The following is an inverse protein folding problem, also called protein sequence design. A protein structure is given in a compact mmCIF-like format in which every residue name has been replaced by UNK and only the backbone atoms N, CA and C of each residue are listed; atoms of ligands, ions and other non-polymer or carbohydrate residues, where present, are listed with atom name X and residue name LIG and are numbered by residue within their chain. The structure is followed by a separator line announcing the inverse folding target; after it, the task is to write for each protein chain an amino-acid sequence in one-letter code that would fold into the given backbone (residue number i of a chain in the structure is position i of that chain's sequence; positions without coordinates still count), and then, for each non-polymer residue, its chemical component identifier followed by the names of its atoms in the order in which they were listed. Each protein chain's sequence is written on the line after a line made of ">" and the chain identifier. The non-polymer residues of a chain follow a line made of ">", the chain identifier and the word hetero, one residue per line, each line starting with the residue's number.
data_IF_960966494149
#
_entry.id   IF_960966494149
#
_cell.length_a   1.000
_cell.length_b   1.000
_cell.length_c   1.000
_cell.angle_alpha   90.00
_cell.angle_beta   90.00
_cell.angle_gamma   90.00
#
_symmetry.space_group_name_H-M   'P 1'
#
loop_
_entity.id
_entity.type
_entity.pdbx_description
1 polymer ?
#
# COMPACT_ATOMS: atom_id res chain seq x y z
N UNK A 1 -9.05 12.10 10.85
CA UNK A 1 -8.74 10.53 11.34
C UNK A 1 -9.28 9.78 12.16
N UNK A 2 -9.36 9.06 12.43
CA UNK A 2 -10.60 8.17 13.67
C UNK A 2 -9.45 7.13 13.86
N UNK A 3 -8.28 7.87 14.56
CA UNK A 3 -6.99 6.86 14.73
C UNK A 3 -7.03 5.99 15.94
N UNK A 4 -7.74 6.84 17.37
CA UNK A 4 -8.20 5.84 18.25
C UNK A 4 -9.07 4.61 17.91
N UNK A 5 -10.09 5.21 17.43
CA UNK A 5 -11.13 3.38 17.12
C UNK A 5 -10.74 2.92 16.56
N UNK A 6 -9.41 2.86 15.21
CA UNK A 6 -9.01 1.88 14.63
C UNK A 6 -7.49 1.25 15.59
N UNK A 7 -7.11 2.02 16.51
CA UNK A 7 -6.39 1.66 17.41
C UNK A 7 -6.65 0.54 18.47
N UNK A 8 -7.98 0.94 18.86
CA UNK A 8 -8.99 0.23 20.00
C UNK A 8 -9.25 -0.97 18.97
N UNK A 9 -9.32 -1.33 17.87
CA UNK A 9 -10.19 -2.04 17.04
C UNK A 9 -8.62 -3.62 16.93
N UNK A 10 -8.75 -4.36 18.02
CA UNK A 10 -7.84 -5.17 18.48
C UNK A 10 -7.87 -6.42 17.42
N UNK A 11 -9.74 -6.81 17.36
CA UNK A 11 -9.91 -7.86 16.51
C UNK A 11 -9.64 -7.73 15.18
N UNK A 12 -9.90 -6.40 14.64
CA UNK A 12 -9.52 -6.24 13.14
C UNK A 12 -7.96 -5.98 13.02
N UNK A 13 -7.42 -5.86 13.45
CA UNK A 13 -6.12 -5.59 13.57
C UNK A 13 -5.74 -7.61 13.57
N UNK A 14 -6.09 -8.06 14.55
CA UNK A 14 -5.38 -9.39 14.73
C UNK A 14 -5.66 -10.30 13.28
N UNK A 15 -7.17 -9.98 12.59
CA UNK A 15 -7.27 -10.48 11.47
C UNK A 15 -6.63 -10.17 10.32
N UNK A 16 -6.38 -8.60 10.09
CA UNK A 16 -5.27 -8.36 8.93
C UNK A 16 -4.23 -9.64 9.12
N UNK A 17 -3.73 -9.11 10.52
CA UNK A 17 -1.96 -10.05 10.75
C UNK A 17 -2.43 -11.24 10.08
N UNK A 18 -3.34 -11.97 10.68
CA UNK A 18 -3.66 -13.24 10.60
C UNK A 18 -3.90 -13.66 8.73
N UNK A 19 -4.46 -12.85 8.10
CA UNK A 19 -4.64 -13.48 6.49
C UNK A 19 -3.39 -13.03 6.00
N UNK A 20 -3.28 -11.92 6.05
CA UNK A 20 -1.40 -11.27 5.73
C UNK A 20 -0.59 -12.49 6.07
N UNK A 21 -0.50 -13.06 7.09
CA UNK A 21 0.38 -14.50 7.69
C UNK A 21 0.43 -15.53 6.28
N UNK A 22 -0.89 -15.94 6.23
CA UNK A 22 -1.93 -16.47 5.32
C UNK A 22 -1.43 -16.68 3.52
N UNK A 23 -1.02 -15.46 3.73
CA UNK A 23 -0.58 -14.81 2.15
C UNK A 23 -2.41 -14.69 1.31
N UNK A 24 -2.80 -14.48 2.11
CA UNK A 24 -4.05 -13.48 1.07
C UNK A 24 -3.13 -12.21 0.45
N UNK A 25 -4.07 -12.07 -0.57
CA UNK A 25 -3.87 -10.68 -1.48
C UNK A 25 -4.06 -9.69 -0.91
N UNK A 26 -3.51 -8.57 -0.70
CA UNK A 26 -3.30 -7.54 -0.86
C UNK A 26 -2.89 -6.20 -1.45
N UNK A 27 -4.26 -5.54 -1.67
CA UNK A 27 -3.77 -4.25 -2.24
C UNK A 27 -4.20 -3.08 -1.09
N UNK A 28 -3.32 -1.92 -0.89
CA UNK A 28 -3.62 -0.84 0.32
C UNK A 28 -2.72 0.58 -0.21
N UNK A 29 -4.12 1.37 -0.71
CA UNK A 29 -3.60 2.41 -0.55
C UNK A 29 -3.54 3.66 0.65
N UNK A 30 -3.10 4.59 0.17
CA UNK A 30 -3.16 6.10 0.97
C UNK A 30 -3.56 5.28 2.53
N UNK A 31 -4.78 5.56 2.74
CA UNK A 31 -4.86 5.21 4.87
C UNK A 31 -4.83 4.43 4.75
N UNK A 32 -5.69 3.34 3.92
CA UNK A 32 -5.07 1.37 4.39
C UNK A 32 -3.85 1.22 4.14
N UNK A 33 -2.59 1.73 3.48
CA UNK A 33 -1.42 1.88 3.70
C UNK A 33 -0.55 2.36 4.94
N UNK A 34 -1.56 3.54 5.12
CA UNK A 34 -1.04 4.10 6.50
C UNK A 34 -1.48 2.87 8.11
N UNK A 35 -2.65 2.31 7.77
CA UNK A 35 -2.99 1.69 8.50
C UNK A 35 -2.54 -0.16 9.32
N UNK A 36 -1.42 0.04 7.59
CA UNK A 36 -0.99 -1.45 8.06
C UNK A 36 1.13 -0.83 9.01
N UNK A 37 1.18 0.24 9.24
CA UNK A 37 1.64 0.22 9.86
C UNK A 37 2.13 0.22 11.19
N UNK A 38 2.83 -0.27 11.76
CA UNK A 38 3.11 -0.25 13.50
C UNK A 38 2.16 0.95 14.06
N UNK A 39 2.13 2.22 13.30
CA UNK A 39 1.62 2.90 14.13
C UNK A 39 1.65 4.35 13.90
N UNK A 40 0.03 5.12 13.89
CA UNK A 40 0.03 6.35 12.96
C UNK A 40 -0.09 7.29 14.28
N UNK A 41 1.32 8.46 13.75
CA UNK A 41 1.29 9.72 15.08
C UNK A 41 0.01 10.43 14.21
N UNK A 42 -0.83 11.07 15.48
CA UNK A 42 -2.05 12.12 15.10
C UNK A 42 -1.25 13.83 15.08
N UNK A 43 -2.12 14.58 14.63
CA UNK A 43 -2.22 15.88 14.53
C UNK A 43 -1.61 16.10 16.69
N UNK A 44 -2.38 15.88 17.27
CA UNK A 44 -1.94 15.45 18.60
C UNK A 44 -0.97 14.77 19.32
N UNK A 45 0.09 14.70 18.16
CA UNK A 45 1.77 13.77 18.72
C UNK A 45 1.30 12.50 19.20
N UNK A 46 0.53 12.37 19.22
CA UNK A 46 0.54 11.03 19.77
C UNK A 46 0.64 9.85 18.82
N UNK A 47 1.14 8.74 19.07
CA UNK A 47 1.11 7.15 17.83
C UNK A 47 0.34 6.56 18.20
N UNK A 48 -0.48 6.47 17.64
CA UNK A 48 -1.62 4.94 17.93
C UNK A 48 -1.33 3.53 17.40
N UNK A 49 -1.50 3.05 18.03
CA UNK A 49 -0.50 1.61 16.87
C UNK A 49 -1.79 0.83 16.22
N UNK A 50 -1.14 0.36 15.36
CA UNK A 50 -1.97 -0.27 14.02
C UNK A 50 -1.43 -1.53 13.87
N UNK A 51 -1.74 -1.61 12.68
CA UNK A 51 -1.91 -3.35 12.20
C UNK A 51 -0.39 -4.08 12.47
N UNK A 52 0.49 -3.48 12.18
CA UNK A 52 1.81 -3.71 12.17
C UNK A 52 2.78 -4.98 11.53
N UNK A 53 2.15 -4.79 9.83
CA UNK A 53 3.11 -5.53 9.46
C UNK A 53 3.83 -4.87 8.55
N UNK A 54 3.38 -4.01 8.36
CA UNK A 54 4.75 -2.84 7.69
C UNK A 54 5.57 -1.96 8.77
N UNK A 55 6.70 -1.85 9.09
CA UNK A 55 7.77 -2.11 9.82
C UNK A 55 7.73 0.05 10.22
N UNK A 56 7.31 0.50 11.10
CA UNK A 56 7.89 2.21 11.14
C UNK A 56 6.57 2.36 11.45
N UNK A 57 5.84 3.71 11.43
CA UNK A 57 5.14 4.97 11.23
C UNK A 57 4.41 5.31 10.04
N UNK A 58 3.29 6.26 10.32
CA UNK A 58 3.10 6.95 9.19
C UNK A 58 2.76 8.43 10.21
N UNK A 59 2.90 9.40 9.57
CA UNK A 59 2.96 10.77 10.61
C UNK A 59 2.19 11.88 10.15
N UNK A 60 1.86 12.82 10.29
CA UNK A 60 1.21 14.03 9.88
C UNK A 60 2.54 14.34 9.35
N UNK A 61 2.33 15.23 8.06
CA UNK A 61 3.59 16.73 7.91
C UNK A 61 3.04 17.99 8.08
N UNK A 62 2.00 18.20 8.09
CA UNK A 62 0.71 19.54 8.54
C UNK A 62 0.44 20.05 6.80
N UNK A 63 1.23 19.73 6.07
CA UNK A 63 1.27 20.53 4.11
C UNK A 63 1.16 18.76 3.31
N UNK A 64 0.88 19.46 2.23
CA UNK A 64 0.91 18.59 1.35
C UNK A 64 2.36 18.18 0.73
N UNK A 65 2.40 16.93 1.23
CA UNK A 65 4.07 16.30 1.15
C UNK A 65 4.23 15.75 -0.49
N UNK A 66 3.31 15.53 -1.28
CA UNK A 66 3.05 14.82 -2.50
C UNK A 66 1.65 14.82 -3.21
N UNK A 67 1.95 15.83 -4.20
CA UNK A 67 1.01 15.79 -4.87
C UNK A 67 0.99 15.96 -6.55
N UNK A 68 -0.02 14.73 -7.06
CA UNK A 68 -0.15 14.80 -8.62
C UNK A 68 -0.39 13.43 -9.28
N UNK A 69 -0.24 13.42 -10.32
CA UNK A 69 0.06 12.18 -10.87
C UNK A 69 1.17 11.17 -11.25
N UNK A 70 1.49 10.39 -10.74
CA UNK A 70 2.11 9.27 -11.56
C UNK A 70 2.11 8.25 -12.34
N UNK A 71 3.36 8.05 -12.83
CA UNK A 71 3.84 6.24 -13.48
C UNK A 71 4.63 5.61 -12.81
N UNK A 72 3.71 4.21 -12.36
CA UNK A 72 4.38 3.36 -11.38
C UNK A 72 4.47 2.36 -12.27
N UNK A 73 6.24 1.76 -12.81
CA UNK A 73 6.59 0.36 -12.83
C UNK A 73 7.36 -0.05 -11.57
N UNK A 74 6.77 -1.52 -11.71
CA UNK A 74 7.49 -2.59 -10.59
C UNK A 74 8.36 -3.07 -10.75
N UNK A 75 9.86 -3.08 -10.01
CA UNK A 75 11.09 -3.73 -10.54
C UNK A 75 10.86 -5.36 -10.38
N UNK A 76 10.12 -5.67 -9.61
CA UNK A 76 10.20 -7.19 -9.84
C UNK A 76 8.53 -7.40 -10.41
N UNK A 77 8.14 -8.60 -11.15
CA UNK A 77 6.75 -8.29 -11.64
C UNK A 77 5.43 -9.08 -11.18
N UNK A 78 5.79 -8.68 -10.05
CA UNK A 78 4.55 -9.58 -8.83
C UNK A 78 3.14 -8.83 -9.44
N UNK A 79 2.63 -7.60 -9.58
CA UNK A 79 1.27 -7.43 -9.95
C UNK A 79 1.46 -6.77 -11.49
N UNK A 80 2.80 -6.51 -12.03
CA UNK A 80 2.71 -5.75 -13.19
C UNK A 80 3.73 -6.69 -14.07
N UNK A 81 4.07 -6.51 -15.33
CA UNK A 81 4.25 -7.62 -16.44
C UNK A 81 5.93 -6.63 -16.24
N UNK A 82 6.80 -7.30 -16.62
CA UNK A 82 8.27 -6.86 -17.04
C UNK A 82 8.16 -5.76 -18.11
N UNK A 83 8.58 -4.16 -17.62
CA UNK A 83 7.91 -3.00 -18.22
C UNK A 83 6.67 -2.75 -17.98
N UNK A 84 5.95 -3.32 -17.72
CA UNK A 84 4.69 -2.59 -17.03
C UNK A 84 4.35 -1.41 -16.41
N UNK A 85 3.48 -0.12 -17.08
CA UNK A 85 3.46 1.06 -16.26
C UNK A 85 1.82 1.17 -15.70
N UNK A 86 1.70 1.14 -14.53
CA UNK A 86 0.07 1.86 -14.05
C UNK A 86 0.20 3.19 -13.84
N UNK A 87 -0.79 4.02 -13.93
CA UNK A 87 -0.83 5.50 -13.67
C UNK A 87 -1.36 5.56 -12.16
N UNK A 88 -1.24 6.30 -11.30
CA UNK A 88 -1.64 6.68 -10.13
C UNK A 88 -1.75 8.71 -10.20
N UNK A 89 -2.32 8.75 -8.77
CA UNK A 89 -2.06 9.66 -8.19
C UNK A 89 -1.89 10.12 -6.90
N UNK A 90 -1.07 10.48 -6.28
CA UNK A 90 -1.23 11.28 -5.05
C UNK A 90 -1.38 12.11 -4.37
N UNK A 91 -1.68 12.32 -3.25
CA UNK A 91 -3.02 13.72 -2.63
C UNK A 91 -2.62 12.79 -0.85
N UNK A 92 -1.46 13.94 -0.17
CA UNK A 92 -1.95 13.17 1.07
C UNK A 92 -1.14 14.31 1.69
N UNK A 93 -1.10 13.92 3.17
CA UNK A 93 -0.50 14.74 4.09
C UNK A 93 0.40 14.24 5.34
N UNK A 94 0.01 12.89 5.39
CA UNK A 94 0.72 12.09 6.17
C UNK A 94 2.39 11.72 5.16
N UNK A 95 3.34 11.51 5.73
CA UNK A 95 4.31 10.78 4.76
C UNK A 95 4.52 9.60 6.04
N UNK A 96 5.63 8.34 5.45
CA UNK A 96 5.91 7.34 5.78
C UNK A 96 7.54 7.05 6.23
N UNK A 97 7.75 6.77 7.38
CA UNK A 97 9.14 6.38 7.80
C UNK A 97 9.57 5.34 6.80
N UNK A 98 8.86 4.27 5.78
CA UNK A 98 9.30 3.57 5.05
C UNK A 98 8.58 3.39 3.79
N UNK A 99 7.98 4.25 2.80
CA UNK A 99 7.67 3.79 1.74
C UNK A 99 7.60 2.85 0.60
N UNK A 100 8.70 1.89 1.15
CA UNK A 100 9.14 1.36 -0.05
C UNK A 100 10.30 1.63 -0.99
N UNK A 101 10.24 0.49 -2.08
CA UNK A 101 11.62 0.25 -2.96
C UNK A 101 10.66 -0.44 -3.88
N UNK A 102 10.05 -0.98 -4.39
CA UNK A 102 9.67 -1.97 -4.90
C UNK A 102 8.99 -1.54 -6.52
N UNK A 103 8.91 0.01 -6.24
CA UNK A 103 8.41 0.37 -7.67
C UNK A 103 9.20 1.76 -7.69
N UNK A 104 9.62 2.26 -9.07
CA UNK A 104 10.09 3.72 -9.62
C UNK A 104 8.75 3.97 -10.20
N UNK A 105 8.46 5.52 -9.15
CA UNK A 105 7.42 6.27 -9.83
C UNK A 105 8.35 7.67 -10.73
N UNK A 106 7.63 7.75 -11.68
CA UNK A 106 8.19 8.93 -12.65
C UNK A 106 6.80 10.09 -12.43
N UNK A 107 7.23 11.25 -12.20
CA UNK A 107 6.14 12.35 -12.26
C UNK A 107 5.92 12.61 -13.65
N UNK A 108 4.96 12.70 -14.52
CA UNK A 108 5.65 13.28 -16.23
C UNK A 108 5.36 14.71 -16.10
N UNK A 109 4.86 15.71 -15.12
CA UNK A 109 4.87 17.16 -15.28
C UNK A 109 6.29 17.27 -15.31
N UNK A 110 7.11 16.51 -14.47
CA UNK A 110 8.85 17.20 -14.24
C UNK A 110 9.80 16.82 -14.41
N UNK A 111 8.96 15.08 -15.01
CA UNK A 111 10.37 13.95 -15.16
C UNK A 111 11.05 13.71 -13.74
N UNK A 112 10.64 13.89 -12.56
CA UNK A 112 10.84 13.56 -11.32
C UNK A 112 11.08 12.14 -11.66
N UNK A 113 12.02 11.24 -11.20
CA UNK A 113 12.15 9.79 -10.65
C UNK A 113 12.43 9.98 -9.41
N UNK A 114 11.71 8.94 -8.38
CA UNK A 114 11.45 8.31 -6.94
C UNK A 114 11.04 6.92 -6.85
N UNK A 115 11.40 6.43 -5.78
CA UNK A 115 11.19 4.52 -5.17
C UNK A 115 10.39 4.83 -4.44
N UNK A 116 9.10 3.99 -4.60
CA UNK A 116 8.43 4.30 -3.43
C UNK A 116 7.72 2.51 -3.67
N UNK A 117 6.41 2.51 -2.78
CA UNK A 117 5.55 0.87 -2.81
C UNK A 117 6.39 -0.71 -2.53
N UNK A 118 5.98 -0.58 -1.39
CA UNK A 118 5.82 -2.19 -0.99
C UNK A 118 5.36 -2.90 -1.88
N UNK A 119 5.76 -3.79 -2.13
CA UNK A 119 5.77 -5.23 -3.60
C UNK A 119 6.20 -6.41 -3.02
N UNK A 120 5.15 -7.57 -3.15
CA UNK A 120 5.61 -9.17 -3.09
C UNK A 120 5.15 -9.70 -3.93
N UNK A 121 4.81 -10.90 -3.42
CA UNK A 121 4.55 -12.17 -4.20
C UNK A 121 2.94 -12.06 -4.05
N UNK A 122 2.29 -12.05 -2.96
CA UNK A 122 1.04 -11.36 -2.37
C UNK A 122 0.19 -9.95 -2.13
N UNK A 123 1.63 -9.13 -2.26
CA UNK A 123 0.66 -7.93 -1.47
C UNK A 123 1.36 -6.23 -2.15
N UNK A 124 0.80 -5.73 -3.00
CA UNK A 124 0.90 -3.95 -3.52
C UNK A 124 0.69 -3.18 -2.24
N UNK A 125 1.36 -2.26 -1.17
CA UNK A 125 1.13 -1.39 -0.86
C UNK A 125 1.90 -0.21 -0.41
N UNK A 126 1.06 1.07 -0.66
CA UNK A 126 1.84 2.28 -0.36
C UNK A 126 0.42 3.33 -0.95
N UNK A 127 1.40 4.63 -0.97
CA UNK A 127 0.37 5.80 -0.96
C UNK A 127 -0.74 6.39 -1.89
N UNK A 128 0.00 5.70 -2.97
CA UNK A 128 -0.60 6.10 -4.57
C UNK A 128 -1.98 5.47 -4.66
N UNK A 129 -3.07 6.25 -5.03
CA UNK A 129 -4.27 5.97 -5.46
C UNK A 129 -4.37 5.26 -7.20
N UNK A 130 -4.02 4.00 -7.36
CA UNK A 130 -3.77 3.77 -8.53
C UNK A 130 -5.18 3.69 -9.75
N UNK A 131 -4.71 4.22 -10.78
CA UNK A 131 -6.06 4.33 -11.65
C UNK A 131 -5.80 2.86 -12.60
N UNK A 132 -6.49 2.01 -12.20
CA UNK A 132 -6.44 0.43 -12.61
C UNK A 132 -6.77 0.23 -13.96
N UNK A 133 -7.87 1.17 -14.72
CA UNK A 133 -7.81 1.10 -16.31
C UNK A 133 -6.51 1.11 -17.30
N UNK A 134 -5.63 2.30 -16.60
CA UNK A 134 -4.67 2.08 -17.47
C UNK A 134 -3.64 1.00 -17.49
N UNK A 135 -3.91 0.13 -16.46
CA UNK A 135 -3.23 -1.25 -16.76
C UNK A 135 -3.87 -2.25 -16.10
N UNK A 136 -4.87 -3.03 -17.07
CA UNK A 136 -5.74 -3.65 -16.42
C UNK A 136 -5.42 -5.33 -16.00
N UNK A 137 -3.82 -5.50 -16.79
CA UNK A 137 -3.05 -7.14 -16.00
C UNK A 137 -3.00 -6.77 -14.76
N UNK A 138 -2.96 -5.63 -14.21
CA UNK A 138 -2.88 -5.44 -12.04
C UNK A 138 -3.98 -6.07 -11.80
N UNK A 139 -5.21 -5.79 -12.00
CA UNK A 139 -6.55 -6.62 -11.51
C UNK A 139 -6.69 -8.16 -12.09
N UNK A 140 -6.50 -8.03 -13.16
CA UNK A 140 -5.84 -10.03 -13.47
C UNK A 140 -4.87 -10.67 -12.81
N UNK A 141 -4.19 -10.28 -12.75
CA UNK A 141 -3.09 -10.87 -11.41
C UNK A 141 -3.27 -10.85 -10.18
N UNK A 142 -4.07 -9.78 -9.75
CA UNK A 142 -4.93 -9.77 -8.07
C UNK A 142 -6.06 -11.00 -8.39
N UNK A 143 -7.02 -10.99 -9.15
CA UNK A 143 -8.34 -11.79 -9.24
C UNK A 143 -7.01 -13.05 -9.35
N UNK A 144 -6.30 -13.33 -9.98
CA UNK A 144 -5.42 -14.86 -10.53
C UNK A 144 -4.64 -15.29 -8.89
N UNK A 145 -4.36 -14.56 -8.15
CA UNK A 145 -3.71 -14.27 -7.30
C UNK A 145 -5.04 -14.88 -5.84
N UNK A 146 -6.14 -13.97 -6.01
CA UNK A 146 -7.27 -14.59 -5.05
C UNK A 146 -7.86 -15.85 -5.24
N UNK A 147 -7.83 -16.05 -6.73
CA UNK A 147 -8.42 -17.68 -6.80
C UNK A 147 -7.14 -18.64 -6.28
N UNK A 148 -6.49 -18.77 -6.70
CA UNK A 148 -5.12 -19.09 -6.42
C UNK A 148 -4.94 -19.69 -4.27
N UNK A 149 -5.25 -18.50 -3.96
CA UNK A 149 -5.03 -18.32 -2.58
C UNK A 149 -6.84 -19.38 -1.99
N UNK A 150 -7.68 -18.54 -2.58
CA UNK A 150 -9.34 -19.45 -2.39
C UNK A 150 -8.77 -21.43 -2.51
N UNK A 151 -8.00 -21.69 -3.99
CA UNK A 151 -7.85 -23.38 -3.45
C UNK A 151 -7.22 -23.57 -2.92
N UNK A 152 -6.21 -22.88 -2.55
CA UNK A 152 -5.24 -23.52 -1.36
C UNK A 152 -5.59 -23.63 -0.24
N UNK A 153 -6.59 -22.71 0.73
CA UNK A 153 -7.21 -22.58 1.88
C UNK A 153 -8.62 -23.76 2.06
N UNK A 154 -9.08 -24.07 0.76
CA UNK A 154 -10.34 -25.29 0.43
C UNK A 154 -9.74 -26.69 0.71
N UNK A 155 -8.19 -26.75 0.00
CA UNK A 155 -7.61 -28.08 0.04
C UNK A 155 -7.27 -28.27 1.26
N UNK A 156 -7.08 -27.88 1.86
CA UNK A 156 -6.96 -28.00 3.69
C UNK A 156 -8.21 -28.64 4.56
#
# INVERSE_FOLDING_TARGET
>A
LYLKELSENKSMKKSIREAFANRMPFVAECGGFMYLHEWIQGKDGIKYPMVGIVEGGAYDTEKIVRFGYIELQEKAPYFLSKNGVIKGHKFHYFDSTDSGTACIARKPSTGRIYECIKSGEHYFLGFPHLYYPSNPEFVEKLVQKAKEYRRRIHCK
#
